data_IF_270669489752
#
_entry.id   IF_270669489752
#
_cell.length_a   1.000
_cell.length_b   1.000
_cell.length_c   1.000
_cell.angle_alpha   90.00
_cell.angle_beta   90.00
_cell.angle_gamma   90.00
#
_symmetry.space_group_name_H-M   'P 1'
#
loop_
_entity.id
_entity.type
_entity.pdbx_description
1 polymer ?
#
# COMPACT_ATOMS: atom_id res chain seq x y z
N UNK A 1 28.73 19.34 12.70
CA UNK A 1 27.84 18.64 12.39
C UNK A 1 27.86 17.53 11.45
N UNK A 2 28.35 16.93 11.19
CA UNK A 2 28.68 15.69 10.14
C UNK A 2 26.92 15.18 9.75
N UNK A 3 26.15 15.23 8.66
CA UNK A 3 24.73 14.91 8.22
C UNK A 3 25.22 13.25 7.62
N UNK A 4 25.76 12.63 7.99
CA UNK A 4 26.07 11.33 7.56
C UNK A 4 24.61 11.14 7.57
N UNK A 5 24.11 11.14 5.77
CA UNK A 5 22.79 10.82 5.47
C UNK A 5 22.81 9.63 5.56
N UNK A 6 22.32 8.52 6.51
CA UNK A 6 22.31 7.61 7.39
C UNK A 6 21.28 6.95 6.38
N UNK A 7 21.29 5.68 6.41
CA UNK A 7 20.73 4.45 5.41
C UNK A 7 19.24 4.30 6.23
N UNK A 8 18.85 5.05 7.40
CA UNK A 8 17.89 5.02 7.84
C UNK A 8 16.76 6.31 7.55
N UNK A 9 17.36 7.46 7.43
CA UNK A 9 16.86 8.59 6.57
C UNK A 9 16.42 8.01 5.18
N UNK A 10 17.01 7.39 4.31
CA UNK A 10 16.84 7.15 2.93
C UNK A 10 15.26 6.30 3.47
N UNK A 11 15.35 5.13 3.95
CA UNK A 11 13.97 4.27 3.98
C UNK A 11 13.05 5.38 5.09
N UNK A 12 13.33 6.36 5.88
CA UNK A 12 12.38 7.45 5.88
C UNK A 12 11.73 8.44 5.39
N UNK A 13 12.91 9.24 3.88
CA UNK A 13 12.50 9.57 3.12
C UNK A 13 11.55 8.96 2.00
N UNK A 14 11.74 7.26 1.58
CA UNK A 14 11.06 6.43 1.30
C UNK A 14 9.62 6.41 1.15
N UNK A 15 9.51 5.94 2.90
CA UNK A 15 8.41 5.85 3.56
C UNK A 15 7.49 6.92 3.24
N UNK A 16 7.72 8.39 3.91
CA UNK A 16 7.26 9.80 3.91
C UNK A 16 7.22 9.87 1.98
N UNK A 17 7.73 9.57 0.50
CA UNK A 17 7.44 9.65 -0.49
C UNK A 17 5.87 8.80 -0.79
N UNK A 18 5.99 7.70 0.18
CA UNK A 18 4.87 6.71 -0.57
C UNK A 18 3.58 7.45 0.49
N UNK A 19 3.55 7.61 1.76
CA UNK A 19 2.36 8.54 2.14
C UNK A 19 1.87 9.55 1.40
N UNK A 20 2.86 10.55 1.12
CA UNK A 20 2.65 11.68 -0.37
C UNK A 20 1.71 10.99 -1.49
N UNK A 21 2.34 10.26 -1.71
CA UNK A 21 1.65 9.51 -3.10
C UNK A 21 0.35 9.27 -2.88
N UNK A 22 0.04 8.31 -1.49
CA UNK A 22 -1.30 8.14 -1.62
C UNK A 22 -2.02 9.10 -1.90
N UNK A 23 -1.36 10.17 -1.24
CA UNK A 23 -2.49 11.11 -1.65
C UNK A 23 -2.85 12.06 -2.75
N UNK A 24 -1.56 11.60 -3.54
CA UNK A 24 -1.33 12.62 -4.80
C UNK A 24 -1.77 11.32 -5.82
N UNK A 25 -2.35 10.17 -5.65
CA UNK A 25 -3.10 9.21 -6.83
C UNK A 25 -4.51 9.59 -6.92
N UNK A 26 -5.17 10.37 -5.91
CA UNK A 26 -6.22 10.79 -5.94
C UNK A 26 -6.43 11.74 -6.96
N UNK A 27 -5.42 13.46 -7.24
CA UNK A 27 -5.32 13.87 -8.26
C UNK A 27 -5.70 13.21 -9.75
N UNK A 28 -5.33 11.74 -10.01
CA UNK A 28 -5.60 11.62 -11.43
C UNK A 28 -6.84 10.85 -11.63
N UNK A 29 -7.94 11.43 -10.33
CA UNK A 29 -9.53 10.81 -10.71
C UNK A 29 -10.20 11.43 -11.70
N UNK A 30 -10.70 11.02 -12.87
CA UNK A 30 -11.02 11.63 -14.24
C UNK A 30 -11.97 10.62 -14.15
N UNK A 31 -13.65 11.24 -15.08
CA UNK A 31 -14.30 10.58 -15.71
C UNK A 31 -14.11 9.81 -16.92
N UNK A 32 -12.52 10.06 -17.34
CA UNK A 32 -12.55 9.34 -18.16
C UNK A 32 -11.29 8.23 -17.94
N UNK A 33 -11.44 6.83 -17.61
CA UNK A 33 -10.47 5.91 -17.22
C UNK A 33 -9.21 6.13 -17.88
N UNK A 34 -9.32 6.18 -18.91
CA UNK A 34 -8.48 5.72 -20.04
C UNK A 34 -6.96 7.02 -19.98
N UNK A 35 -7.37 8.06 -19.36
CA UNK A 35 -6.42 9.18 -19.12
C UNK A 35 -6.06 9.16 -17.99
N UNK A 36 -6.74 8.79 -16.14
CA UNK A 36 -6.33 8.66 -14.73
C UNK A 36 -6.13 7.20 -14.77
N UNK A 37 -6.66 6.13 -14.99
CA UNK A 37 -5.64 4.72 -14.55
C UNK A 37 -4.31 4.81 -14.88
N UNK A 38 -3.51 4.77 -16.05
CA UNK A 38 -2.35 4.78 -16.48
C UNK A 38 -1.33 5.49 -15.04
N UNK A 39 -1.87 6.63 -15.20
CA UNK A 39 -1.09 7.94 -14.48
C UNK A 39 -0.89 6.57 -12.41
N UNK A 40 -2.37 6.58 -12.12
CA UNK A 40 -3.05 6.33 -11.27
C UNK A 40 -2.18 5.12 -11.01
N UNK A 41 -2.37 4.02 -11.87
CA UNK A 41 -0.97 2.81 -11.71
C UNK A 41 0.59 3.07 -11.42
N UNK A 42 0.76 3.52 -12.22
CA UNK A 42 2.16 4.25 -12.06
C UNK A 42 2.42 4.45 -10.67
N UNK A 43 1.78 5.43 -10.42
CA UNK A 43 2.42 5.91 -9.12
C UNK A 43 2.03 4.75 -7.49
N UNK A 44 1.24 3.92 -8.03
CA UNK A 44 0.90 2.57 -7.35
C UNK A 44 2.17 2.07 -7.67
N UNK A 45 2.28 1.22 -8.84
CA UNK A 45 3.78 0.74 -8.85
C UNK A 45 5.13 1.50 -8.21
N UNK A 46 5.11 2.91 -8.55
CA UNK A 46 6.63 3.61 -7.38
C UNK A 46 6.02 3.43 -5.58
N UNK A 47 4.74 3.64 -5.30
CA UNK A 47 4.85 3.38 -3.94
C UNK A 47 5.20 1.97 -3.65
N UNK A 48 4.52 1.04 -4.19
CA UNK A 48 5.17 -0.48 -4.20
C UNK A 48 6.90 -0.73 -4.37
N UNK A 49 7.68 -0.09 -5.07
CA UNK A 49 9.04 0.03 -5.53
C UNK A 49 9.97 0.74 -4.08
N UNK A 50 8.91 1.44 -3.60
CA UNK A 50 9.94 2.26 -2.18
C UNK A 50 9.42 1.48 -0.92
N UNK A 51 8.26 0.68 -1.27
CA UNK A 51 8.34 -0.25 -0.03
C UNK A 51 9.23 -1.86 0.03
N UNK A 52 9.25 -1.78 -1.13
CA UNK A 52 10.03 -3.55 -1.29
C UNK A 52 11.27 -2.71 -0.51
N UNK A 53 11.81 -1.49 -1.20
CA UNK A 53 13.37 -0.76 -0.84
C UNK A 53 13.18 -0.67 0.69
N UNK A 54 12.55 0.44 1.09
CA UNK A 54 12.70 0.70 2.28
C UNK A 54 13.40 -0.23 3.43
N UNK A 55 12.48 -1.95 3.41
CA UNK A 55 12.74 -2.45 4.74
C UNK A 55 14.28 -3.23 4.78
N UNK A 56 14.37 -3.57 3.74
CA UNK A 56 16.02 -3.96 3.05
C UNK A 56 17.04 -2.72 3.71
N UNK A 57 17.09 -1.28 3.19
CA UNK A 57 17.71 -0.23 3.27
C UNK A 57 17.91 -0.19 4.73
N UNK A 58 16.68 -0.38 5.67
CA UNK A 58 17.00 0.08 6.89
C UNK A 58 17.10 -0.92 7.61
N UNK A 59 17.74 -2.21 7.33
CA UNK A 59 17.71 -2.97 7.85
C UNK A 59 19.75 -3.34 7.25
N UNK A 60 20.20 -2.33 6.66
CA UNK A 60 21.63 -2.50 6.62
C UNK A 60 21.99 -1.36 7.46
N UNK A 61 21.02 -0.46 7.80
CA UNK A 61 21.90 0.18 9.08
C UNK A 61 22.64 -0.32 9.74
N UNK A 62 23.96 -0.15 10.22
CA UNK A 62 24.43 -0.71 11.71
C UNK A 62 23.93 -0.40 12.90
N UNK A 63 23.41 0.70 12.69
CA UNK A 63 23.03 1.35 14.34
C UNK A 63 21.63 0.91 14.80
N UNK A 64 20.67 0.07 14.01
CA UNK A 64 19.37 -0.34 14.14
C UNK A 64 18.14 0.13 14.92
N UNK A 65 18.84 1.53 14.81
CA UNK A 65 17.58 2.34 15.55
C UNK A 65 16.16 2.67 14.65
N UNK A 66 14.90 2.62 15.68
CA UNK A 66 13.72 2.60 15.13
C UNK A 66 13.49 4.21 15.02
N UNK A 67 12.88 4.78 14.10
CA UNK A 67 12.44 6.21 13.89
C UNK A 67 11.13 6.24 14.11
N UNK A 68 10.94 7.62 13.81
CA UNK A 68 9.14 7.77 14.19
C UNK A 68 8.61 7.42 12.54
N UNK A 69 8.87 7.57 11.75
CA UNK A 69 8.11 7.39 10.50
C UNK A 69 8.32 5.75 10.04
N UNK A 70 9.50 5.33 10.28
CA UNK A 70 9.93 3.76 10.07
C UNK A 70 8.73 3.03 11.14
N UNK A 71 8.28 3.56 12.23
CA UNK A 71 6.84 3.18 13.15
C UNK A 71 6.02 3.43 12.54
N UNK A 72 5.41 3.79 12.01
CA UNK A 72 4.00 4.81 10.93
C UNK A 72 4.21 4.41 9.56
N UNK A 73 5.12 3.08 9.35
CA UNK A 73 5.14 2.03 7.94
C UNK A 73 3.72 2.30 7.58
N UNK A 74 3.17 0.98 8.12
CA UNK A 74 1.62 0.84 8.09
C UNK A 74 0.43 1.69 7.28
N UNK A 75 0.70 3.46 8.23
CA UNK A 75 -0.27 4.45 7.92
C UNK A 75 0.39 4.54 6.70
N UNK A 76 1.53 4.57 6.16
CA UNK A 76 1.51 5.06 4.79
C UNK A 76 1.07 4.24 3.62
N UNK A 77 1.29 3.00 4.09
CA UNK A 77 0.24 1.85 3.12
C UNK A 77 -0.88 1.86 3.23
N UNK A 78 -1.42 1.96 3.95
CA UNK A 78 -2.86 2.17 4.31
C UNK A 78 -3.38 3.78 3.97
N UNK A 79 -2.47 4.34 3.75
CA UNK A 79 -2.70 5.81 3.06
C UNK A 79 -2.64 5.80 1.26
N UNK A 80 -1.78 4.51 0.57
CA UNK A 80 -1.71 4.43 -0.49
C UNK A 80 -2.94 3.24 -0.90
N UNK A 81 -3.82 2.81 -0.28
CA UNK A 81 -4.87 2.09 -0.13
C UNK A 81 -5.89 3.03 -0.38
N UNK A 82 -5.75 3.71 0.39
CA UNK A 82 -7.37 4.97 0.82
C UNK A 82 -6.92 5.72 -0.59
N UNK A 83 -5.82 6.36 -1.14
CA UNK A 83 -6.07 6.46 -2.16
C UNK A 83 -6.13 6.28 -3.59
N UNK A 84 -5.66 4.88 -3.49
CA UNK A 84 -6.39 3.87 -4.63
C UNK A 84 -7.88 3.97 -4.91
N UNK A 85 -8.15 3.96 -3.20
CA UNK A 85 -10.17 3.54 -3.33
C UNK A 85 -10.99 4.43 -3.29
N UNK A 86 -10.34 5.90 -2.96
CA UNK A 86 -10.60 7.06 -2.98
C UNK A 86 -10.09 7.65 -4.81
N UNK A 87 -9.89 7.46 -5.56
CA UNK A 87 -9.17 7.09 -6.70
C UNK A 87 -10.70 6.46 -7.67
N UNK A 88 -10.36 5.28 -7.02
CA UNK A 88 -11.86 4.32 -7.66
C UNK A 88 -13.24 4.65 -7.44
N UNK A 89 -13.42 6.23 -6.51
CA UNK A 89 -14.76 6.26 -6.26
C UNK A 89 -15.07 7.51 -7.10
N UNK A 90 -13.70 8.59 -6.98
CA UNK A 90 -14.01 9.95 -7.49
C UNK A 90 -14.18 9.56 -9.34
N UNK A 91 -13.20 8.78 -9.62
CA UNK A 91 -13.33 8.18 -11.32
C UNK A 91 -14.40 7.73 -11.73
N UNK A 92 -15.75 7.50 -11.23
CA UNK A 92 -16.70 6.68 -10.94
C UNK A 92 -16.49 5.06 -11.16
N UNK A 93 -15.62 4.32 -10.85
CA UNK A 93 -15.32 3.05 -11.02
C UNK A 93 -15.69 1.98 -10.18
N UNK A 94 -16.46 2.50 -9.25
CA UNK A 94 -16.84 1.85 -8.42
C UNK A 94 -18.21 2.45 -7.46
N UNK A 95 -19.08 1.84 -7.32
CA UNK A 95 -20.30 2.81 -6.83
C UNK A 95 -19.90 3.75 -5.41
N UNK A 96 -20.79 4.80 -5.46
CA UNK A 96 -20.14 6.19 -4.58
C UNK A 96 -20.49 5.35 -3.12
N UNK A 97 -21.41 4.81 -3.10
CA UNK A 97 -22.35 4.30 -1.89
C UNK A 97 -21.47 2.70 -1.53
N UNK A 98 -21.03 2.02 -2.20
CA UNK A 98 -20.32 0.87 -1.21
C UNK A 98 -19.01 1.53 -1.27
N UNK A 99 -18.48 2.42 -1.95
CA UNK A 99 -17.05 2.99 -1.90
C UNK A 99 -16.53 3.82 -0.50
N UNK A 100 -17.80 4.89 -0.43
CA UNK A 100 -17.64 5.25 0.99
C UNK A 100 -18.44 4.31 2.05
N UNK A 101 -18.91 3.38 1.76
CA UNK A 101 -19.47 2.39 2.77
C UNK A 101 -18.24 1.93 3.56
N UNK A 102 -17.19 1.45 2.74
CA UNK A 102 -16.04 0.48 2.39
C UNK A 102 -15.37 1.33 3.26
N UNK A 103 -15.00 2.64 3.26
CA UNK A 103 -14.10 3.67 4.22
C UNK A 103 -14.43 4.11 5.32
N UNK A 104 -16.34 3.91 5.85
CA UNK A 104 -16.64 3.99 6.92
C UNK A 104 -16.48 2.69 8.12
N UNK A 105 -17.21 1.73 7.36
CA UNK A 105 -16.83 0.21 7.79
C UNK A 105 -15.74 0.13 8.05
N UNK A 106 -14.19 0.33 7.38
CA UNK A 106 -12.67 0.00 7.48
C UNK A 106 -12.41 0.78 9.01
N UNK A 107 -12.65 1.64 8.32
CA UNK A 107 -12.41 2.79 9.98
C UNK A 107 -12.85 2.95 11.57
N UNK A 108 -14.18 2.18 10.86
CA UNK A 108 -14.59 1.58 12.41
C UNK A 108 -14.07 0.69 12.75
N UNK A 109 -14.12 -0.24 11.90
CA UNK A 109 -13.10 -2.02 12.51
C UNK A 109 -11.99 -1.78 12.75
N UNK A 110 -11.32 -0.93 12.34
CA UNK A 110 -9.39 -0.16 12.69
C UNK A 110 -9.49 0.53 14.05
N UNK A 111 -10.68 1.31 14.03
CA UNK A 111 -10.72 2.20 15.66
C UNK A 111 -11.16 0.95 16.35
N UNK A 112 -11.78 0.17 16.50
CA UNK A 112 -12.62 -0.96 17.57
C UNK A 112 -11.44 -1.94 17.74
N UNK A 113 -11.23 -2.56 17.18
CA UNK A 113 -9.61 -3.58 17.14
C UNK A 113 -8.74 -3.32 17.13
N UNK A 114 -7.91 -2.23 16.49
CA UNK A 114 -6.65 -1.08 16.81
C UNK A 114 -6.12 -2.69 16.48
N UNK A 115 -6.14 -3.44 15.03
CA UNK A 115 -5.31 -4.85 14.61
C UNK A 115 -4.79 -4.62 13.64
N UNK A 116 -3.29 -4.33 13.45
CA UNK A 116 -2.52 -4.09 12.27
C UNK A 116 -2.64 -4.99 11.30
N UNK A 117 -2.96 -6.90 11.88
CA UNK A 117 -3.42 -7.40 10.48
C UNK A 117 -4.59 -7.19 9.72
N UNK A 118 -5.48 -6.19 10.61
CA UNK A 118 -7.00 -6.25 10.10
C UNK A 118 -6.40 -4.94 8.95
N UNK A 119 -5.50 -4.28 9.16
CA UNK A 119 -5.78 -3.11 8.38
C UNK A 119 -4.78 -3.95 6.82
N UNK A 120 -3.63 -5.08 6.84
CA UNK A 120 -3.53 -5.42 6.30
C UNK A 120 -4.72 -5.93 5.03
N UNK A 121 -5.82 -6.79 5.65
CA UNK A 121 -6.80 -7.06 5.01
C UNK A 121 -7.43 -6.13 3.77
N UNK A 122 -7.47 -4.87 4.62
CA UNK A 122 -8.04 -3.87 4.24
C UNK A 122 -7.52 -3.03 3.14
N UNK A 123 -6.28 -3.42 2.86
CA UNK A 123 -5.75 -2.78 2.16
C UNK A 123 -5.50 -3.63 0.05
N UNK A 124 -6.09 -4.95 0.98
CA UNK A 124 -6.21 -5.79 -0.21
C UNK A 124 -7.82 -5.26 -1.56
N UNK A 125 -8.53 -5.56 -0.98
CA UNK A 125 -9.30 -4.97 -2.22
C UNK A 125 -9.27 -3.70 -2.88
N UNK A 126 -8.90 -2.65 -2.71
CA UNK A 126 -8.23 -1.31 -2.96
C UNK A 126 -7.10 -2.08 -3.93
N UNK A 127 -6.55 -2.38 -3.83
CA UNK A 127 -5.09 -2.86 -4.73
C UNK A 127 -5.83 -3.86 -5.72
N UNK A 128 -6.68 -4.84 -5.63
CA UNK A 128 -7.32 -5.63 -5.89
C UNK A 128 -8.22 -5.10 -7.30
N UNK A 129 -8.78 -3.97 -6.79
CA UNK A 129 -9.55 -3.47 -7.76
C UNK A 129 -9.00 -2.32 -8.55
N UNK A 130 -7.67 -1.59 -8.15
CA UNK A 130 -6.94 -1.37 -9.20
C UNK A 130 -6.23 -1.95 -10.48
N UNK A 131 -5.98 -3.04 -9.77
CA UNK A 131 -5.38 -4.32 -11.18
C UNK A 131 -6.17 -4.66 -12.03
N UNK A 132 -7.60 -4.90 -11.36
CA UNK A 132 -8.59 -5.10 -12.56
C UNK A 132 -9.73 -4.03 -13.22
N UNK A 133 -9.26 -2.66 -12.71
CA UNK A 133 -9.35 -1.17 -13.73
C UNK A 133 -8.18 -1.40 -14.59
N UNK A 134 -6.64 -1.36 -13.76
CA UNK A 134 -6.11 -1.59 -14.79
C UNK A 134 -5.53 -1.89 -16.04
N UNK A 135 -5.90 -3.42 -15.77
CA UNK A 135 -6.21 -4.21 -16.96
C UNK A 135 -7.14 -4.36 -17.93
N UNK A 136 -8.71 -3.93 -17.38
CA UNK A 136 -9.61 -3.01 -18.38
C UNK A 136 -9.11 -2.11 -19.18
N UNK A 137 -8.82 -0.93 -18.46
CA UNK A 137 -8.51 1.12 -19.27
C UNK A 137 -7.38 0.85 -19.38
N UNK A 138 -6.10 0.25 -19.29
CA UNK A 138 -4.94 0.72 -19.40
C UNK A 138 -3.65 -0.64 -19.22
N UNK A 139 -4.46 -1.79 -20.05
CA UNK A 139 -3.61 -3.37 -19.98
C UNK A 139 -2.53 -3.38 -19.46
N UNK A 140 -1.08 -2.35 -20.39
CA UNK A 140 -0.03 -2.61 -20.61
C UNK A 140 0.35 -1.97 -18.84
N UNK A 141 -0.25 -0.99 -17.61
CA UNK A 141 -0.33 -1.05 -16.55
C UNK A 141 -0.72 -1.70 -15.65
N UNK A 142 -1.83 -2.28 -16.37
CA UNK A 142 -2.27 -3.80 -15.25
C UNK A 142 -1.15 -4.72 -15.23
N UNK A 143 -0.54 -4.94 -15.99
CA UNK A 143 0.22 -5.97 -16.61
C UNK A 143 1.94 -5.59 -15.71
N UNK A 144 2.00 -4.20 -16.03
CA UNK A 144 3.12 -4.14 -14.74
C UNK A 144 2.80 -4.41 -13.33
N UNK A 145 1.57 -3.68 -12.98
CA UNK A 145 1.39 -3.93 -11.50
C UNK A 145 1.44 -5.72 -11.34
N UNK A 146 1.00 -6.66 -12.33
CA UNK A 146 0.76 -8.02 -12.02
C UNK A 146 2.48 -8.60 -12.17
N UNK A 147 3.36 -8.50 -13.13
CA UNK A 147 4.82 -8.57 -13.20
C UNK A 147 5.39 -8.15 -12.03
N UNK A 148 4.87 -6.85 -11.46
CA UNK A 148 5.36 -6.91 -9.91
C UNK A 148 5.47 -7.64 -8.61
N UNK A 149 3.93 -7.89 -8.66
CA UNK A 149 4.02 -8.40 -7.69
C UNK A 149 3.88 -10.08 -7.92
N UNK A 150 4.18 -10.29 -8.77
CA UNK A 150 4.79 -11.45 -9.08
C UNK A 150 6.54 -11.46 -8.87
N UNK A 151 7.28 -10.63 -9.06
CA UNK A 151 8.74 -10.41 -8.66
C UNK A 151 8.91 -10.60 -6.85
N UNK A 152 7.95 -9.21 -6.23
CA UNK A 152 7.48 -9.74 -4.47
C UNK A 152 7.63 -10.54 -4.08
N UNK A 153 6.69 -11.78 -4.89
CA UNK A 153 6.06 -12.78 -4.29
C UNK A 153 7.61 -13.89 -4.54
N UNK A 154 7.85 -13.77 -5.39
CA UNK A 154 9.72 -14.77 -5.90
C UNK A 154 10.11 -14.10 -4.91
N UNK A 155 10.86 -13.08 -4.58
CA UNK A 155 11.84 -12.59 -4.16
C UNK A 155 11.23 -12.78 -2.43
N UNK A 156 10.12 -12.77 -2.21
CA UNK A 156 10.04 -12.16 -0.64
C UNK A 156 9.29 -14.32 0.09
N UNK A 157 9.81 -14.91 -1.18
CA UNK A 157 8.63 -16.26 -0.93
C UNK A 157 9.61 -17.25 -0.02
N UNK A 158 11.12 -17.38 0.45
CA UNK A 158 11.29 -17.77 1.45
C UNK A 158 10.97 -17.80 3.03
N UNK A 159 10.33 -16.23 3.08
CA UNK A 159 9.64 -16.31 4.12
C UNK A 159 8.37 -15.65 4.32
N UNK A 160 7.89 -15.73 3.47
CA UNK A 160 5.95 -15.27 3.20
C UNK A 160 5.37 -16.63 3.83
N UNK A 161 5.33 -17.76 3.49
CA UNK A 161 4.77 -18.89 4.36
C UNK A 161 5.26 -19.35 5.86
N UNK A 162 6.51 -19.05 6.28
CA UNK A 162 7.15 -19.25 7.30
C UNK A 162 6.71 -18.33 8.54
N UNK A 163 6.84 -17.30 8.22
CA UNK A 163 6.75 -15.83 8.75
C UNK A 163 5.00 -15.46 8.80
N UNK A 164 5.00 -14.33 7.66
CA UNK A 164 3.77 -13.30 7.04
C UNK A 164 2.39 -14.27 7.30
N UNK A 165 2.44 -15.54 6.32
CA UNK A 165 0.92 -16.18 6.56
C UNK A 165 0.16 -16.82 8.01
N UNK A 166 1.41 -17.05 8.38
CA UNK A 166 1.04 -17.80 9.37
C UNK A 166 1.01 -16.39 10.84
N UNK A 167 1.86 -15.86 10.75
CA UNK A 167 1.27 -13.80 11.65
C UNK A 167 -0.15 -14.20 11.82
N UNK A 168 -0.48 -13.25 9.84
CA UNK A 168 -1.45 -12.89 9.47
C UNK A 168 -2.81 -13.46 9.85
N UNK A 169 -2.79 -14.75 9.80
CA UNK A 169 -3.75 -15.98 10.06
C UNK A 169 -4.04 -16.10 11.79
N UNK A 170 -2.50 -15.97 12.95
CA UNK A 170 -3.34 -15.73 14.27
C UNK A 170 -3.89 -14.34 14.57
N UNK A 171 -2.71 -13.32 13.95
CA UNK A 171 -3.79 -12.25 14.43
C UNK A 171 -5.24 -12.11 13.93
N UNK A 172 -5.67 -12.45 12.33
CA UNK A 172 -7.06 -12.41 11.96
C UNK A 172 -7.86 -13.41 13.37
N UNK A 173 -7.15 -14.64 13.77
CA UNK A 173 -7.84 -15.39 15.05
C UNK A 173 -8.25 -14.80 16.18
N UNK A 174 -6.81 -13.75 16.63
CA UNK A 174 -7.51 -13.24 17.46
C UNK A 174 -8.38 -12.13 18.01
N UNK A 175 -8.92 -11.56 16.91
CA UNK A 175 -10.26 -11.01 16.91
C UNK A 175 -11.52 -10.89 17.61
N UNK A 176 -11.27 -12.21 17.03
CA UNK A 176 -12.82 -13.13 17.63
C UNK A 176 -12.34 -13.84 18.95
N UNK A 177 -11.67 -13.77 19.77
CA UNK A 177 -11.21 -13.98 21.42
C UNK A 177 -11.56 -12.50 22.26
#
# INVERSE_FOLDING_TARGET
MKITLGLKLVADILTTLRFLIGLYIVRFSTFEPNNGVPLASVFLWIAWVTDLLDGPISRLDPRKVQTWVGRHDLTADVTVSLGCWLFLIFSNLINPFIGFGYIFLGAFLLWYFKSEYLAWAFQAPPYGMMILVALKHAPTYGMLLIVWIVIVVIITWPRFPKYTLPEFLRGMRALFK
#
